data_IF_124262535274
#
_entry.id   IF_124262535274
#
_cell.length_a   1.000
_cell.length_b   1.000
_cell.length_c   1.000
_cell.angle_alpha   90.00
_cell.angle_beta   90.00
_cell.angle_gamma   90.00
#
_symmetry.space_group_name_H-M   'P 1'
#
loop_
_entity.id
_entity.type
_entity.pdbx_description
1 polymer ?
#
# COMPACT_ATOMS: atom_id res chain seq x y z
N UNK A 1 -17.91 -29.78 6.06
CA UNK A 1 -17.94 -28.31 5.15
C UNK A 1 -16.65 -27.55 6.07
N UNK A 2 -15.79 -26.85 4.48
CA UNK A 2 -14.57 -26.32 4.91
C UNK A 2 -14.59 -24.92 5.42
N UNK A 3 -13.87 -24.98 6.15
CA UNK A 3 -14.01 -23.10 6.72
C UNK A 3 -12.85 -21.89 6.17
N UNK A 4 -13.77 -21.16 5.88
CA UNK A 4 -12.92 -20.21 5.27
C UNK A 4 -12.06 -19.56 6.41
N UNK A 5 -10.72 -19.72 6.17
CA UNK A 5 -9.87 -18.64 6.94
C UNK A 5 -9.01 -17.54 6.40
N UNK A 6 -9.04 -16.54 7.30
CA UNK A 6 -8.62 -15.12 6.37
C UNK A 6 -6.95 -15.08 6.83
N UNK A 7 -6.38 -14.51 6.59
CA UNK A 7 -4.65 -14.53 6.66
C UNK A 7 -4.12 -13.33 6.24
N UNK A 8 -3.87 -11.94 7.05
CA UNK A 8 -3.60 -11.06 6.46
C UNK A 8 -2.04 -11.22 6.13
N UNK A 9 -1.36 -11.03 4.84
CA UNK A 9 -0.43 -11.01 4.29
C UNK A 9 0.69 -9.36 4.25
N UNK A 10 -0.07 -8.49 4.35
CA UNK A 10 0.35 -7.26 4.20
C UNK A 10 0.76 -6.66 5.67
N UNK A 11 1.88 -6.00 5.02
CA UNK A 11 2.73 -4.88 6.39
C UNK A 11 1.79 -3.72 6.83
N UNK A 12 1.75 -3.38 8.03
CA UNK A 12 1.56 -2.82 8.87
C UNK A 12 1.45 -1.01 7.43
N UNK A 13 0.89 -0.31 7.50
CA UNK A 13 1.08 0.88 6.83
C UNK A 13 1.50 1.73 7.74
N UNK A 14 2.77 2.05 7.52
CA UNK A 14 3.46 2.81 8.48
C UNK A 14 4.81 3.08 8.31
N UNK A 15 5.59 4.24 9.19
CA UNK A 15 6.87 4.12 9.11
C UNK A 15 7.71 2.50 9.30
N UNK A 16 9.15 2.74 8.90
CA UNK A 16 9.95 1.30 9.48
C UNK A 16 9.30 0.19 8.90
N UNK A 17 9.03 0.37 7.70
CA UNK A 17 8.23 -0.72 6.84
C UNK A 17 9.99 -1.28 5.39
N UNK A 18 9.96 -2.66 5.22
CA UNK A 18 10.39 -2.40 4.01
C UNK A 18 10.15 -1.53 3.18
N UNK A 19 11.67 -0.99 2.39
CA UNK A 19 11.79 0.25 1.53
C UNK A 19 12.31 -0.24 0.25
N UNK A 20 12.49 -0.01 -0.62
CA UNK A 20 13.34 0.17 -1.99
C UNK A 20 14.29 0.23 -1.57
N UNK A 21 15.68 -0.31 -2.32
CA UNK A 21 16.77 0.16 -1.83
C UNK A 21 17.06 1.57 -2.85
N UNK A 22 17.78 2.52 -1.87
CA UNK A 22 17.53 4.25 -1.94
C UNK A 22 17.07 4.92 -1.63
N UNK A 23 15.27 4.02 -1.64
CA UNK A 23 14.56 5.41 -1.50
C UNK A 23 14.64 5.56 0.43
N UNK A 24 13.75 6.82 0.63
CA UNK A 24 13.95 7.11 1.96
C UNK A 24 12.35 7.13 2.68
N UNK A 25 12.73 6.75 3.44
CA UNK A 25 11.20 7.04 4.72
C UNK A 25 10.71 8.10 4.27
N UNK A 26 8.82 7.67 4.54
CA UNK A 26 8.04 9.12 4.84
C UNK A 26 8.12 9.96 5.80
N UNK A 27 7.58 11.12 5.88
CA UNK A 27 7.34 11.83 7.35
C UNK A 27 5.95 11.87 7.27
N UNK A 28 5.37 11.69 8.38
CA UNK A 28 4.23 11.77 9.60
C UNK A 28 3.95 12.93 9.72
N UNK A 29 2.89 14.31 9.14
CA UNK A 29 2.52 15.01 10.55
C UNK A 29 1.18 15.08 11.11
N UNK A 30 1.22 15.49 11.49
CA UNK A 30 -0.31 15.29 12.69
C UNK A 30 -0.61 16.85 12.60
N UNK A 31 -1.62 17.12 11.76
CA UNK A 31 -2.64 18.25 11.74
C UNK A 31 -3.05 18.38 13.17
N UNK A 32 -4.27 17.16 13.41
CA UNK A 32 -4.82 17.11 14.84
C UNK A 32 -4.63 15.95 15.00
N UNK A 33 -5.34 15.95 16.59
CA UNK A 33 -4.50 14.92 17.24
C UNK A 33 -5.67 14.97 18.75
N UNK A 34 -5.50 13.59 18.76
CA UNK A 34 -6.52 13.47 20.10
C UNK A 34 -5.72 13.74 21.79
N UNK A 35 -6.38 14.17 22.54
CA UNK A 35 -7.83 14.71 22.81
C UNK A 35 -8.13 15.85 22.39
N UNK A 36 -6.99 16.48 22.29
CA UNK A 36 -6.93 18.46 22.03
C UNK A 36 -8.33 18.24 20.88
N UNK A 37 -8.15 17.98 19.61
CA UNK A 37 -9.40 18.24 18.45
C UNK A 37 -10.12 17.13 18.37
N UNK A 38 -10.33 16.02 19.61
CA UNK A 38 -11.38 14.61 19.08
C UNK A 38 -11.22 14.17 17.69
N UNK A 39 -9.86 14.08 16.98
CA UNK A 39 -9.97 13.55 15.79
C UNK A 39 -8.22 12.96 15.62
N UNK A 40 -7.81 12.69 14.79
CA UNK A 40 -6.71 12.46 14.44
C UNK A 40 -6.87 12.66 12.81
N UNK A 41 -5.95 13.50 12.14
CA UNK A 41 -5.43 13.93 10.57
C UNK A 41 -3.86 14.16 10.88
N UNK A 42 -3.44 12.95 9.71
CA UNK A 42 -2.16 13.45 9.60
C UNK A 42 -2.04 13.38 7.75
N UNK A 43 -0.55 13.66 7.34
CA UNK A 43 -0.32 13.86 6.47
C UNK A 43 1.04 12.88 5.89
N UNK A 44 1.30 12.35 4.98
CA UNK A 44 1.94 11.46 4.59
C UNK A 44 3.37 12.52 3.66
N UNK A 45 4.37 12.89 4.02
CA UNK A 45 5.04 13.56 3.25
C UNK A 45 6.12 13.05 2.46
N UNK A 46 6.71 12.63 1.06
CA UNK A 46 8.05 11.96 0.64
C UNK A 46 7.36 10.83 0.56
N UNK A 47 6.08 10.36 0.40
CA UNK A 47 5.37 9.07 0.10
C UNK A 47 6.08 8.21 -0.98
N UNK A 48 6.68 7.45 -1.46
CA UNK A 48 7.14 6.49 -2.52
C UNK A 48 6.30 5.51 -3.12
N UNK A 49 5.74 5.35 -3.89
CA UNK A 49 4.68 4.48 -4.35
C UNK A 49 5.49 3.19 -4.00
N UNK A 50 6.44 2.39 -3.99
CA UNK A 50 6.94 1.41 -3.63
C UNK A 50 7.51 1.18 -2.47
N UNK A 51 6.64 1.65 -1.30
CA UNK A 51 6.37 1.77 -0.05
C UNK A 51 5.67 0.49 0.75
N UNK A 52 6.21 -0.59 1.93
CA UNK A 52 5.22 -1.57 2.07
C UNK A 52 4.62 -2.63 0.84
N UNK A 53 3.37 -3.26 1.42
CA UNK A 53 2.89 -4.27 0.46
C UNK A 53 1.80 -3.55 -0.20
N UNK A 54 2.01 -3.67 -1.82
CA UNK A 54 1.13 -3.35 -2.86
C UNK A 54 1.55 -3.70 -4.09
N UNK A 55 0.76 -2.99 -5.36
CA UNK A 55 0.59 -3.70 -6.29
C UNK A 55 0.94 -2.75 -7.46
N UNK A 56 2.09 -3.31 -8.45
CA UNK A 56 2.48 -2.05 -9.32
C UNK A 56 1.82 -2.80 -10.40
N UNK A 57 0.92 -1.54 -11.66
CA UNK A 57 1.03 -1.34 -12.67
C UNK A 57 2.08 -1.37 -13.87
N UNK A 58 1.11 -2.21 -15.14
CA UNK A 58 2.18 -1.93 -15.80
C UNK A 58 3.01 -0.41 -16.15
N UNK A 59 2.61 0.66 -15.77
CA UNK A 59 2.85 2.14 -16.28
C UNK A 59 4.31 1.93 -15.33
N UNK A 60 4.52 1.14 -14.70
CA UNK A 60 5.55 1.26 -13.68
C UNK A 60 6.87 1.21 -14.71
N UNK A 61 7.27 0.13 -15.46
CA UNK A 61 7.85 -0.40 -16.22
C UNK A 61 7.70 -0.27 -17.93
N UNK A 62 6.79 0.16 -18.32
CA UNK A 62 6.25 0.23 -19.67
C UNK A 62 5.39 1.38 -20.14
N UNK A 63 6.27 1.82 -21.33
CA UNK A 63 5.63 3.37 -21.63
C UNK A 63 4.18 2.97 -22.32
N UNK A 64 3.81 4.11 -21.72
CA UNK A 64 2.31 4.10 -22.30
C UNK A 64 1.37 2.57 -21.72
N UNK A 65 2.00 2.49 -20.82
CA UNK A 65 1.56 0.93 -20.35
C UNK A 65 0.11 1.64 -19.22
N UNK A 66 -1.00 0.42 -18.65
CA UNK A 66 -2.06 0.77 -18.23
C UNK A 66 -1.82 1.17 -17.02
N UNK A 67 -2.35 2.07 -16.31
CA UNK A 67 -2.53 2.62 -14.82
C UNK A 67 -3.37 2.03 -13.70
N UNK A 68 -3.32 1.62 -12.98
CA UNK A 68 -3.96 0.94 -11.68
C UNK A 68 -5.29 0.50 -12.23
N UNK A 69 -6.10 2.22 -12.31
CA UNK A 69 -7.21 2.08 -12.05
C UNK A 69 -8.08 1.94 -13.70
N UNK A 70 -7.06 1.54 -14.31
CA UNK A 70 -7.42 1.08 -16.17
C UNK A 70 -7.50 -0.49 -16.18
N UNK A 71 -7.10 -1.11 -15.00
CA UNK A 71 -6.95 -2.92 -14.90
C UNK A 71 -8.26 -3.19 -14.37
N UNK A 72 -8.65 -4.48 -15.18
CA UNK A 72 -9.95 -5.29 -14.61
C UNK A 72 -9.75 -6.01 -13.15
N UNK A 73 -10.91 -5.65 -12.26
CA UNK A 73 -10.72 -5.97 -10.71
C UNK A 73 -10.18 -7.31 -10.77
N UNK A 74 -10.42 -8.27 -11.49
CA UNK A 74 -10.14 -9.33 -11.31
C UNK A 74 -8.74 -9.84 -11.69
N UNK A 75 -8.03 -8.91 -11.89
CA UNK A 75 -6.82 -9.02 -12.01
C UNK A 75 -6.42 -9.09 -10.20
N UNK A 76 -6.91 -8.57 -9.57
CA UNK A 76 -6.76 -8.57 -8.10
C UNK A 76 -7.20 -9.46 -6.52
N UNK A 77 -8.14 -10.29 -7.37
CA UNK A 77 -8.81 -11.09 -6.52
C UNK A 77 -9.13 -12.26 -7.65
N UNK A 78 -8.95 -13.64 -7.21
CA UNK A 78 -8.97 -14.74 -7.43
C UNK A 78 -8.12 -15.94 -7.03
N UNK A 79 -8.43 -17.52 -7.28
CA UNK A 79 -7.82 -18.34 -7.19
C UNK A 79 -6.46 -18.30 -7.20
N UNK A 80 -5.31 -18.62 -6.32
CA UNK A 80 -3.71 -18.38 -6.29
C UNK A 80 -3.70 -19.72 -6.22
N UNK A 81 -1.87 -19.71 -6.27
CA UNK A 81 -1.30 -21.13 -6.12
C UNK A 81 -0.35 -20.64 -5.54
N UNK A 82 0.47 -20.60 -4.46
CA UNK A 82 1.91 -20.47 -4.08
C UNK A 82 2.92 -21.33 -4.89
N UNK A 83 3.67 -20.82 -5.19
CA UNK A 83 5.28 -21.77 -5.59
C UNK A 83 6.50 -22.23 -4.83
#
# INVERSE_FOLDING_TARGET
>A
MSKTVLVDLSHPFGRGNPLWPSNGDFHIDRVQHMPMHYRLLQTFNDFHMHNSTHADSPSHVIPEGAFTHELPLENYYGPAVCL
#
